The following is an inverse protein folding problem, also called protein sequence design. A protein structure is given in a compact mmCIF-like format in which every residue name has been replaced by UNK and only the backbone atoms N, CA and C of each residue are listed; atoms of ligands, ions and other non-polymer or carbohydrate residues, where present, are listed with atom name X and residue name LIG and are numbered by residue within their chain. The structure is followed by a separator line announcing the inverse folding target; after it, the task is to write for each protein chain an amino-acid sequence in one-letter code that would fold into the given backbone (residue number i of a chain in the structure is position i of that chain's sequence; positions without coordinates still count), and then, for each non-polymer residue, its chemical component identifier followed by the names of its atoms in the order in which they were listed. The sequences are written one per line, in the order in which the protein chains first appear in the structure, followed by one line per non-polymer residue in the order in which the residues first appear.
data_IF_589339361454
#
_entry.id   IF_589339361454
#
_cell.length_a   1.000
_cell.length_b   1.000
_cell.length_c   1.000
_cell.angle_alpha   90.00
_cell.angle_beta   90.00
_cell.angle_gamma   90.00
#
_symmetry.space_group_name_H-M   'P 1'
#
loop_
_entity.id
_entity.type
_entity.pdbx_description
1 polymer ?
#
# COMPACT_ATOMS: atom_id res chain seq x y z
N UNK A 1 0.56 5.34 18.41
CA UNK A 1 0.09 4.69 17.09
C UNK A 1 0.76 3.76 16.91
N UNK A 2 0.02 3.01 16.16
CA UNK A 2 0.56 1.38 15.67
C UNK A 2 1.93 1.85 15.03
N UNK A 3 3.29 1.04 14.33
CA UNK A 3 3.85 0.73 13.60
C UNK A 3 3.25 -0.03 12.43
N UNK A 4 3.42 0.68 10.86
CA UNK A 4 2.77 0.42 10.19
C UNK A 4 3.53 0.01 9.17
N UNK A 5 3.95 -0.91 8.97
CA UNK A 5 4.84 -0.77 7.29
C UNK A 5 4.39 -0.75 5.95
N UNK A 6 4.75 -0.06 5.22
CA UNK A 6 4.32 0.32 4.12
C UNK A 6 4.83 -1.28 2.66
N UNK A 7 3.47 -1.73 2.60
CA UNK A 7 3.92 -2.74 1.68
C UNK A 7 3.13 -2.82 -0.10
N UNK A 8 3.41 -1.10 -0.53
CA UNK A 8 2.73 -0.85 -1.44
C UNK A 8 3.84 -0.33 -2.38
N UNK A 9 3.48 0.49 -3.66
CA UNK A 9 4.43 0.52 -4.50
C UNK A 9 4.90 1.70 -4.58
N UNK A 10 4.05 2.70 -3.38
CA UNK A 10 4.00 4.27 -3.58
C UNK A 10 4.63 4.91 -2.23
N UNK A 11 5.37 5.61 -2.03
CA UNK A 11 5.94 5.99 -0.85
C UNK A 11 4.73 6.59 -0.26
N UNK A 12 4.82 6.37 1.48
CA UNK A 12 3.85 6.79 2.34
C UNK A 12 4.01 8.61 2.10
N UNK A 13 2.54 8.80 1.66
CA UNK A 13 2.45 10.06 2.45
C UNK A 13 2.55 11.03 3.34
N UNK A 14 2.53 12.15 3.65
CA UNK A 14 2.99 12.97 5.49
C UNK A 14 1.91 12.92 5.64
N UNK A 15 0.79 12.49 5.67
CA UNK A 15 -0.34 12.09 6.31
C UNK A 15 -0.80 10.57 6.46
N UNK A 16 -0.35 9.65 5.98
CA UNK A 16 0.15 8.39 6.16
C UNK A 16 1.65 8.48 7.65
N UNK A 17 2.53 8.96 7.38
CA UNK A 17 3.96 9.24 8.26
C UNK A 17 3.10 9.12 9.51
N UNK A 18 2.19 10.58 9.69
CA UNK A 18 2.18 10.99 11.14
C UNK A 18 1.00 9.89 11.47
N UNK A 19 0.35 8.93 11.16
CA UNK A 19 -0.41 8.07 11.40
C UNK A 19 0.32 6.76 11.98
N UNK A 20 1.58 6.94 11.79
CA UNK A 20 2.87 6.08 12.38
C UNK A 20 3.04 4.44 10.60
N UNK A 21 2.94 5.54 9.44
CA UNK A 21 3.37 4.31 8.76
C UNK A 21 4.92 4.89 7.97
N UNK A 22 5.05 3.86 7.74
CA UNK A 22 6.77 3.79 7.68
C UNK A 22 7.19 3.24 6.65
N UNK A 23 7.90 3.66 5.19
CA UNK A 23 8.18 2.81 4.18
C UNK A 23 9.30 1.85 4.34
N UNK A 24 9.47 0.36 4.12
CA UNK A 24 10.19 -0.37 4.24
C UNK A 24 11.32 -0.20 3.32
N UNK A 25 12.62 -0.32 4.13
CA UNK A 25 14.16 0.00 3.72
C UNK A 25 14.13 -0.87 2.23
N UNK A 26 13.91 -2.07 2.11
CA UNK A 26 14.01 -2.45 0.51
C UNK A 26 13.11 -1.98 -0.31
N UNK A 27 13.07 -1.30 -0.92
CA UNK A 27 12.10 -1.10 -1.56
C UNK A 27 11.66 -1.60 -2.96
N UNK A 28 13.50 -1.94 -3.86
CA UNK A 28 13.49 -2.92 -5.20
C UNK A 28 12.53 -4.40 -4.66
N UNK A 29 13.18 -5.12 -3.32
CA UNK A 29 12.53 -6.06 -3.26
C UNK A 29 10.64 -6.10 -3.04
N UNK A 30 10.63 -5.15 -2.76
CA UNK A 30 8.86 -4.90 -2.26
C UNK A 30 8.62 -4.72 -3.81
N UNK A 31 8.70 -4.16 -4.73
CA UNK A 31 8.37 -3.83 -5.79
C UNK A 31 8.34 -4.68 -6.76
N UNK A 32 9.53 -5.69 -6.76
CA UNK A 32 9.74 -6.92 -7.68
C UNK A 32 8.54 -7.76 -6.93
N UNK A 33 7.88 -8.07 -5.99
CA UNK A 33 6.99 -8.70 -5.15
C UNK A 33 5.76 -8.60 -5.84
N UNK A 34 5.64 -7.23 -5.60
CA UNK A 34 4.26 -6.66 -6.01
C UNK A 34 3.95 -6.43 -7.62
N UNK A 35 5.24 -6.53 -8.64
CA UNK A 35 5.09 -6.45 -10.33
C UNK A 35 4.82 -7.98 -10.90
N UNK A 36 3.85 -8.28 -11.26
CA UNK A 36 3.28 -9.35 -12.04
C UNK A 36 3.33 -9.29 -13.42
N UNK A 37 4.78 -9.77 -14.75
CA UNK A 37 4.20 -9.29 -15.83
C UNK A 37 4.28 -10.64 -16.63
N UNK A 38 3.53 -11.12 -15.74
CA UNK A 38 2.84 -12.56 -16.61
C UNK A 38 1.36 -13.03 -15.18
N UNK A 39 0.50 -13.96 -16.06
CA UNK A 39 -0.34 -14.29 -15.49
C UNK A 39 0.10 -15.32 -14.23
N UNK A 40 -0.02 -15.01 -13.07
CA UNK A 40 0.29 -15.81 -11.56
C UNK A 40 -0.84 -17.16 -11.90
N UNK A 41 0.24 -17.90 -10.91
CA UNK A 41 -0.65 -19.03 -10.57
C UNK A 41 -0.93 -19.08 -8.85
N UNK A 42 -1.50 -19.95 -8.50
CA UNK A 42 -1.97 -19.69 -7.27
C UNK A 42 -0.18 -20.10 -6.28
N UNK A 43 0.20 -20.79 -6.67
CA UNK A 43 1.74 -21.39 -6.22
C UNK A 43 2.47 -19.72 -5.99
N UNK A 44 2.80 -18.89 -6.93
CA UNK A 44 3.42 -17.56 -7.15
C UNK A 44 3.08 -16.37 -6.48
N UNK A 45 1.49 -16.62 -6.40
CA UNK A 45 0.41 -15.74 -5.34
C UNK A 45 1.01 -16.10 -3.88
N UNK A 46 0.70 -17.00 -3.54
CA UNK A 46 1.05 -17.83 -1.60
C UNK A 46 2.52 -17.19 -1.20
N UNK A 47 3.59 -17.24 -2.53
CA UNK A 47 4.46 -17.70 -2.55
C UNK A 47 5.22 -15.47 -1.69
N UNK A 48 4.79 -14.75 -2.61
CA UNK A 48 4.83 -13.25 -3.08
C UNK A 48 3.65 -12.85 -1.63
N UNK A 49 2.93 -13.52 -1.26
CA UNK A 49 2.19 -12.89 -0.06
C UNK A 49 3.19 -13.37 1.09
N UNK A 50 3.56 -14.70 1.32
CA UNK A 50 4.06 -14.91 2.34
C UNK A 50 5.75 -14.00 2.57
N UNK A 51 6.68 -13.81 1.39
CA UNK A 51 7.65 -13.08 1.22
C UNK A 51 7.28 -11.91 1.74
N UNK A 52 6.67 -11.02 1.60
CA UNK A 52 5.62 -9.70 1.48
C UNK A 52 5.54 -9.26 3.18
N UNK A 53 4.69 -10.93 3.62
CA UNK A 53 4.68 -10.36 5.09
C UNK A 53 5.62 -10.93 5.98
N UNK A 54 6.97 -11.58 5.64
CA UNK A 54 8.20 -11.85 5.85
C UNK A 54 8.92 -10.49 6.05
N UNK A 55 8.55 -9.30 5.05
CA UNK A 55 9.33 -8.23 4.64
C UNK A 55 8.61 -7.46 6.40
N UNK A 56 7.37 -7.47 6.42
CA UNK A 56 6.50 -6.49 7.41
C UNK A 56 7.16 -7.27 8.74
N UNK A 57 6.92 -8.75 8.99
CA UNK A 57 7.46 -9.15 10.44
C UNK A 57 9.31 -9.30 10.65
N UNK A 58 9.71 -8.37 9.59
CA UNK A 58 11.80 -8.39 10.21
C UNK A 58 11.94 -6.83 10.23
N UNK A 59 10.55 -6.25 9.93
CA UNK A 59 10.58 -5.08 10.43
C UNK A 59 10.25 -4.70 11.56
N UNK A 60 9.55 -5.56 12.17
CA UNK A 60 8.80 -5.25 13.52
C UNK A 60 7.64 -4.18 13.65
N UNK A 61 7.38 -4.24 12.28
CA UNK A 61 5.68 -3.72 12.75
C UNK A 61 4.47 -4.37 12.86
N UNK A 62 3.73 -3.44 13.41
CA UNK A 62 2.88 -4.29 14.21
C UNK A 62 1.30 -4.51 13.22
N UNK A 63 1.80 -3.44 12.34
CA UNK A 63 0.53 -3.56 10.98
C UNK A 63 1.22 -3.54 10.27
N UNK A 64 0.80 -3.85 8.61
CA UNK A 64 0.86 -3.46 7.72
C UNK A 64 -0.26 -2.95 6.50
N UNK A 65 0.33 -1.64 5.56
CA UNK A 65 -0.66 -1.15 4.96
C UNK A 65 -0.32 -1.89 3.34
N UNK A 66 -1.18 -2.47 3.00
CA UNK A 66 -1.22 -3.30 1.47
C UNK A 66 -2.29 -2.21 0.82
N UNK A 67 -2.18 -2.76 -0.22
CA UNK A 67 -3.58 -2.44 -1.89
C UNK A 67 -3.00 -2.43 -3.02
N UNK A 68 -3.30 -3.03 -4.11
CA UNK A 68 -3.42 -3.35 -5.24
C UNK A 68 -4.27 -4.23 -5.80
N UNK A 69 -3.65 -5.43 -6.34
CA UNK A 69 -4.35 -6.66 -7.65
C UNK A 69 -5.08 -7.64 -6.17
N UNK A 70 -6.31 -7.59 -6.42
CA UNK A 70 -7.50 -7.93 -5.66
C UNK A 70 -7.25 -9.22 -5.32
N UNK A 71 -6.59 -10.20 -6.33
CA UNK A 71 -6.50 -11.55 -5.92
C UNK A 71 -4.96 -11.46 -5.71
N UNK A 72 -4.06 -10.89 -4.82
CA UNK A 72 -3.02 -10.97 -4.06
C UNK A 72 -3.60 -10.54 -3.04
N UNK A 73 -4.62 -9.48 -2.45
CA UNK A 73 -5.05 -9.28 -1.38
C UNK A 73 -5.43 -10.32 -0.18
N UNK A 74 -6.08 -11.28 -0.61
CA UNK A 74 -6.67 -12.21 0.48
C UNK A 74 -5.61 -13.33 0.83
N UNK A 75 -4.74 -13.79 -0.20
CA UNK A 75 -3.64 -14.37 0.09
C UNK A 75 -2.39 -13.67 1.67
N UNK A 76 -2.08 -12.41 0.84
CA UNK A 76 -1.17 -11.09 1.80
C UNK A 76 -2.02 -11.09 3.30
N UNK A 77 -3.64 -11.07 3.54
CA UNK A 77 -3.93 -10.30 4.45
C UNK A 77 -3.31 -11.75 5.55
N UNK A 78 -3.64 -12.97 4.70
CA UNK A 78 -3.65 -14.99 5.68
C UNK A 78 -2.45 -14.66 6.22
N UNK A 79 -1.53 -14.25 4.86
CA UNK A 79 0.19 -14.39 5.47
C UNK A 79 0.50 -13.33 6.41
N UNK A 80 0.10 -12.22 6.09
CA UNK A 80 0.38 -11.21 7.55
C UNK A 80 0.08 -11.77 8.84
N UNK A 81 -1.32 -12.02 8.42
CA UNK A 81 -2.01 -12.55 10.38
C UNK A 81 -1.24 -13.93 10.86
N UNK A 82 -0.60 -14.26 9.97
CA UNK A 82 0.13 -15.97 9.94
C UNK A 82 0.99 -15.71 11.15
N UNK A 83 1.88 -14.47 10.49
CA UNK A 83 3.68 -14.06 11.07
C UNK A 83 2.67 -12.99 12.04
N UNK A 84 2.20 -12.65 12.65
CA UNK A 84 1.42 -11.89 13.55
C UNK A 84 1.44 -9.91 13.06
N UNK A 85 0.99 -10.24 12.10
CA UNK A 85 1.11 -8.44 11.44
C UNK A 85 -0.49 -8.69 10.94
N UNK A 86 -1.18 -6.81 11.54
CA UNK A 86 -2.66 -6.88 11.26
C UNK A 86 -2.48 -6.22 10.16
N UNK A 87 -3.18 -6.71 8.99
CA UNK A 87 -3.38 -5.92 7.37
C UNK A 87 -4.12 -4.86 7.80
N UNK A 88 -4.22 -3.97 6.85
CA UNK A 88 -4.96 -2.86 6.77
C UNK A 88 -4.85 -2.15 5.31
N UNK A 89 -5.74 -1.48 5.10
CA UNK A 89 -6.09 -0.61 4.13
C UNK A 89 -6.33 1.04 4.36
N UNK A 90 -5.59 2.06 3.41
CA UNK A 90 -5.85 2.98 2.76
C UNK A 90 -6.75 3.38 2.68
N UNK A 91 -7.93 4.04 3.56
CA UNK A 91 -8.87 4.87 2.76
C UNK A 91 -8.54 6.25 2.70
N UNK A 92 -8.97 6.74 1.22
CA UNK A 92 -8.78 8.29 0.57
C UNK A 92 -9.71 8.68 0.08
N UNK A 93 -9.91 9.38 0.47
CA UNK A 93 -10.86 11.10 0.00
C UNK A 93 -10.88 11.80 -1.24
N UNK A 94 -11.58 11.78 -2.19
CA UNK A 94 -10.93 12.76 -3.23
C UNK A 94 -11.25 14.29 -3.22
N UNK A 95 -10.37 15.28 -3.54
CA UNK A 95 -10.65 16.64 -3.14
C UNK A 95 -10.10 17.47 -4.63
N UNK A 96 -11.24 17.95 -4.73
CA UNK A 96 -10.30 18.94 -6.17
C UNK A 96 -10.14 19.90 -5.49
N UNK A 97 -8.96 20.52 -6.17
CA UNK A 97 -8.41 21.79 -5.62
C UNK A 97 -8.48 22.71 -6.00
N UNK A 98 -8.70 22.93 -7.50
CA UNK A 98 -9.04 24.02 -8.27
C UNK A 98 -9.03 23.99 -9.72
N UNK A 99 -10.02 24.27 -10.95
CA UNK A 99 -10.01 24.23 -12.10
C UNK A 99 -8.85 25.65 -12.65
N UNK A 100 -7.69 25.14 -12.80
CA UNK A 100 -6.79 26.18 -13.71
C UNK A 100 -6.95 26.36 -14.66
N UNK A 101 -7.35 27.46 -15.85
CA UNK A 101 -7.55 27.69 -16.95
C UNK A 101 -5.88 27.77 -17.94
N UNK A 102 -6.00 27.11 -18.53
CA UNK A 102 -4.39 27.40 -18.80
C UNK A 102 -4.14 28.10 -20.21
N UNK A 103 -3.31 28.86 -20.00
CA UNK A 103 -2.99 29.91 -21.26
C UNK A 103 -3.74 30.04 -23.21
N UNK A 104 -3.76 28.25 -23.41
CA UNK A 104 -4.19 27.37 -24.76
C UNK A 104 -5.34 27.85 -24.84
N UNK A 105 -6.17 28.38 -23.37
CA UNK A 105 -7.77 28.16 -23.02
C UNK A 105 -8.08 26.49 -22.69
N UNK A 106 -7.17 25.61 -22.27
CA UNK A 106 -7.72 24.54 -21.44
C UNK A 106 -7.92 24.63 -19.96
N UNK A 107 -8.76 24.28 -20.01
CA UNK A 107 -8.92 23.94 -18.17
C UNK A 107 -7.93 22.62 -17.57
N UNK A 108 -6.97 22.83 -16.81
CA UNK A 108 -6.30 21.47 -15.77
C UNK A 108 -7.07 21.72 -14.63
N UNK A 109 -7.89 20.20 -14.84
CA UNK A 109 -8.41 20.21 -12.95
C UNK A 109 -7.43 19.00 -12.06
N UNK A 110 -7.03 19.77 -11.23
CA UNK A 110 -6.28 18.75 -10.19
C UNK A 110 -6.77 18.15 -9.57
N UNK A 111 -6.71 17.03 -8.89
CA UNK A 111 -7.40 16.61 -7.47
C UNK A 111 -6.22 15.86 -6.45
N UNK A 112 -6.72 15.96 -5.40
CA UNK A 112 -5.58 15.63 -4.44
C UNK A 112 -6.61 14.48 -3.72
N UNK A 113 -5.54 13.61 -3.48
CA UNK A 113 -5.98 12.01 -2.69
C UNK A 113 -5.65 12.27 -0.89
N UNK A 114 -6.88 12.96 -0.38
CA UNK A 114 -6.22 12.72 1.00
C UNK A 114 -6.33 11.50 1.85
N UNK A 115 -5.31 11.28 2.85
CA UNK A 115 -5.79 10.11 3.54
C UNK A 115 -6.88 10.55 4.58
N UNK A 116 -7.42 9.29 4.72
CA UNK A 116 -9.04 9.74 5.85
C UNK A 116 -8.88 9.02 6.64
N UNK A 117 -8.21 7.46 6.70
CA UNK A 117 -8.29 6.79 8.09
C UNK A 117 -8.05 5.12 7.05
N UNK A 118 -8.50 4.55 7.98
CA UNK A 118 -7.75 2.96 7.99
C UNK A 118 -9.15 2.07 7.71
N UNK A 119 -9.09 0.80 7.24
CA UNK A 119 -9.83 -0.12 7.07
C UNK A 119 -9.04 -1.35 7.56
N UNK A 120 -9.23 -1.66 8.89
CA UNK A 120 -8.67 -2.59 9.28
C UNK A 120 -9.92 -4.00 8.45
N UNK A 121 -8.87 -4.88 8.54
CA UNK A 121 -9.04 -6.40 7.69
C UNK A 121 -8.40 -7.73 8.94
#
# INVERSE_FOLDING_TARGET
MPRIANLTLHEASDEQKVDGVFDVPDHSVLAMLLTFQSLPDKATIGARASALADIARETKAEAAMIGGALWLMAPLESALRSVGINPVYAFSVRESTKDVRQSDGSTMKTQVFRHAGWIWV
#
